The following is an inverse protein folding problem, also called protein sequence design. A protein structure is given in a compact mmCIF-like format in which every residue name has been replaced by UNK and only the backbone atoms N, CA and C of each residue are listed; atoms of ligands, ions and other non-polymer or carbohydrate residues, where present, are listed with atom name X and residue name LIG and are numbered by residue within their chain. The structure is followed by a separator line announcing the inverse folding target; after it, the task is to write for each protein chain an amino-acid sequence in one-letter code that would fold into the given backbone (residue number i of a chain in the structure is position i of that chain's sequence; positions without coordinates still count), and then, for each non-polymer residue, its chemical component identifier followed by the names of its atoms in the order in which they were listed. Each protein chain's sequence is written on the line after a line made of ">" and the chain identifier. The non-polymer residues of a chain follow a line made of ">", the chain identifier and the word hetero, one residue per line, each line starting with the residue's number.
data_IF_655212814986
#
_entry.id   IF_655212814986
#
_cell.length_a   1.000
_cell.length_b   1.000
_cell.length_c   1.000
_cell.angle_alpha   90.00
_cell.angle_beta   90.00
_cell.angle_gamma   90.00
#
_symmetry.space_group_name_H-M   'P 1'
#
loop_
_entity.id
_entity.type
_entity.pdbx_description
1 polymer ?
#
# COMPACT_ATOMS: atom_id res chain seq x y z
N UNK A 1 11.59 19.05 20.26
CA UNK A 1 12.51 18.70 18.43
C UNK A 1 11.06 18.79 17.87
N UNK A 2 11.00 19.33 16.83
CA UNK A 2 9.96 18.83 15.72
C UNK A 2 10.19 17.79 14.86
N UNK A 3 9.56 16.92 14.57
CA UNK A 3 9.42 15.46 13.96
C UNK A 3 9.82 15.92 12.53
N UNK A 4 10.94 16.41 11.65
CA UNK A 4 10.71 16.53 10.33
C UNK A 4 10.14 15.42 9.56
N UNK A 5 10.60 14.45 9.94
CA UNK A 5 9.73 13.42 8.82
C UNK A 5 7.95 13.72 8.37
N UNK A 6 7.18 13.97 9.07
CA UNK A 6 5.97 14.35 8.70
C UNK A 6 5.78 15.50 7.67
N UNK A 7 6.84 16.73 7.98
CA UNK A 7 7.06 18.25 7.05
C UNK A 7 7.69 17.59 5.73
N UNK A 8 8.83 17.04 5.77
CA UNK A 8 9.60 16.29 4.42
C UNK A 8 8.48 15.48 3.75
N UNK A 9 7.53 14.69 4.52
CA UNK A 9 6.25 13.68 3.82
C UNK A 9 5.59 14.76 2.71
N UNK A 10 5.07 15.43 3.46
CA UNK A 10 4.28 16.81 2.48
C UNK A 10 4.84 17.43 1.13
N UNK A 11 6.10 16.62 0.99
CA UNK A 11 6.87 17.43 0.18
C UNK A 11 6.70 16.28 -1.63
N UNK A 12 5.97 14.86 -1.06
CA UNK A 12 5.80 14.24 -2.47
C UNK A 12 4.87 14.26 -2.62
N UNK A 13 4.68 14.70 -4.18
CA UNK A 13 4.21 15.13 -5.04
C UNK A 13 3.82 13.99 -6.38
N UNK A 14 4.86 12.99 -6.03
CA UNK A 14 4.81 12.06 -6.84
C UNK A 14 5.65 10.59 -6.46
N UNK A 15 4.59 9.69 -6.94
CA UNK A 15 5.21 8.40 -6.03
C UNK A 15 5.53 6.95 -7.98
N UNK A 16 6.57 7.14 -8.46
CA UNK A 16 7.05 5.96 -9.69
C UNK A 16 7.50 6.92 -10.69
N UNK A 17 7.92 6.13 -12.17
CA UNK A 17 8.32 6.53 -12.91
C UNK A 17 6.58 7.02 -14.38
N UNK A 18 5.56 6.29 -14.22
CA UNK A 18 4.83 7.22 -14.99
C UNK A 18 3.49 7.62 -14.47
N UNK A 19 3.72 8.91 -14.41
CA UNK A 19 2.46 10.11 -14.24
C UNK A 19 0.90 10.18 -13.54
N UNK A 20 1.13 9.31 -12.23
CA UNK A 20 0.64 9.28 -11.35
C UNK A 20 0.78 10.71 -10.46
N UNK A 21 -0.24 11.68 -10.22
CA UNK A 21 -0.58 12.49 -9.46
C UNK A 21 -0.83 12.22 -7.89
N UNK A 22 -0.35 12.34 -6.93
CA UNK A 22 -0.39 12.55 -5.45
C UNK A 22 -0.83 13.75 -4.68
N UNK A 23 -1.95 13.98 -4.62
CA UNK A 23 -2.19 14.84 -3.89
C UNK A 23 -2.61 14.43 -1.98
N UNK A 24 -1.74 15.19 -1.06
CA UNK A 24 -1.75 14.73 0.28
C UNK A 24 -3.36 15.79 0.84
N UNK A 25 -3.45 15.36 1.61
CA UNK A 25 -5.28 15.68 2.14
C UNK A 25 -5.33 16.08 3.56
N UNK A 26 -3.85 15.61 4.41
CA UNK A 26 -3.49 16.06 5.46
C UNK A 26 -2.26 15.30 5.78
N UNK A 27 -1.84 15.83 7.01
CA UNK A 27 -0.15 15.79 7.61
C UNK A 27 -0.25 13.67 7.79
N UNK A 28 0.68 13.46 7.30
CA UNK A 28 0.90 11.85 8.10
C UNK A 28 0.75 12.15 9.32
N UNK A 29 0.59 11.01 9.50
CA UNK A 29 0.52 10.52 11.10
C UNK A 29 1.28 9.26 11.48
N UNK A 30 2.25 8.85 12.30
CA UNK A 30 2.89 8.14 12.68
C UNK A 30 1.51 6.94 13.63
N UNK A 31 1.68 6.01 12.50
CA UNK A 31 1.17 4.96 13.38
C UNK A 31 2.21 3.62 14.25
N UNK A 32 1.95 2.69 15.37
CA UNK A 32 2.53 1.20 15.07
C UNK A 32 1.96 0.52 14.32
N UNK A 33 0.68 0.29 14.14
CA UNK A 33 -0.53 -0.66 13.93
C UNK A 33 -1.17 -0.33 12.43
N UNK A 34 -1.27 -1.57 12.20
CA UNK A 34 -1.98 -1.29 10.60
C UNK A 34 -3.71 -1.17 11.39
N UNK A 35 -4.12 -0.46 10.84
CA UNK A 35 -5.77 0.05 11.32
C UNK A 35 -6.66 -1.93 11.21
N UNK A 36 -6.89 -2.53 12.32
CA UNK A 36 -7.51 -4.10 12.68
C UNK A 36 -8.72 -4.08 11.16
N UNK A 37 -8.26 -4.88 10.95
CA UNK A 37 -9.44 -5.82 9.64
C UNK A 37 -9.29 -5.02 8.54
N UNK A 38 -8.18 -4.33 8.25
CA UNK A 38 -7.75 -3.53 7.17
C UNK A 38 -6.34 -4.05 6.58
N UNK A 39 -6.48 -4.15 5.26
CA UNK A 39 -5.23 -4.29 4.59
C UNK A 39 -4.82 -5.93 4.58
N UNK A 40 -5.92 -6.95 4.77
CA UNK A 40 -5.99 -8.51 4.34
C UNK A 40 -4.74 -9.28 4.02
N UNK A 41 -4.11 -10.20 4.02
CA UNK A 41 -3.24 -10.89 3.65
C UNK A 41 -3.98 -12.20 3.19
N UNK A 42 -4.64 -12.43 2.39
CA UNK A 42 -4.98 -14.05 1.89
C UNK A 42 -4.89 -15.37 2.21
N UNK A 43 -3.18 -15.23 2.06
CA UNK A 43 -2.54 -15.98 2.27
C UNK A 43 -1.63 -16.62 3.34
N UNK A 44 -1.69 -15.62 4.50
CA UNK A 44 -1.39 -15.87 6.00
C UNK A 44 -2.06 -17.00 6.19
N UNK A 45 -1.14 -17.54 7.41
CA UNK A 45 -0.96 -18.91 7.86
C UNK A 45 -2.00 -18.77 8.81
N UNK A 46 -2.65 -17.55 9.02
CA UNK A 46 -4.18 -17.52 9.93
C UNK A 46 -5.43 -16.66 9.53
N UNK A 47 -6.32 -17.70 9.55
CA UNK A 47 -7.47 -17.53 9.00
C UNK A 47 -8.04 -15.89 9.23
N UNK A 48 -8.38 -14.75 8.90
CA UNK A 48 -8.71 -13.79 9.28
C UNK A 48 -9.96 -13.37 8.45
N UNK A 49 -10.57 -12.67 8.99
CA UNK A 49 -11.73 -11.89 8.28
C UNK A 49 -11.94 -10.82 7.20
N UNK A 50 -12.58 -11.26 5.82
CA UNK A 50 -11.75 -9.78 5.31
C UNK A 50 -12.91 -9.46 4.61
N UNK A 51 -13.77 -7.94 4.02
CA UNK A 51 -14.34 -7.57 3.27
C UNK A 51 -14.72 -7.68 1.96
N UNK A 52 -15.76 -9.04 1.73
CA UNK A 52 -16.23 -9.35 0.40
C UNK A 52 -16.01 -8.21 -0.92
N UNK A 53 -16.37 -6.67 -0.19
CA UNK A 53 -16.79 -5.93 -1.40
C UNK A 53 -15.03 -4.86 -1.68
N UNK A 54 -14.01 -5.28 -0.69
CA UNK A 54 -12.77 -5.13 -0.48
C UNK A 54 -12.53 -5.07 -1.84
N UNK A 55 -11.26 -4.28 -2.27
CA UNK A 55 -10.22 -4.44 -3.48
C UNK A 55 -9.09 -5.83 -3.28
N UNK A 56 -9.10 -6.74 -3.93
CA UNK A 56 -8.36 -7.86 -4.14
C UNK A 56 -7.26 -6.74 -5.07
N UNK A 57 -5.76 -6.71 -4.39
CA UNK A 57 -4.79 -6.91 -5.03
C UNK A 57 -3.36 -7.47 -5.19
N UNK A 58 -2.57 -8.04 -6.05
CA UNK A 58 -1.72 -8.63 -5.74
C UNK A 58 -0.16 -7.58 -5.89
N UNK A 59 0.29 -7.43 -4.45
CA UNK A 59 1.03 -6.59 -3.93
C UNK A 59 2.88 -7.23 -3.67
N UNK A 60 3.84 -6.50 -4.11
CA UNK A 60 5.16 -6.98 -3.53
C UNK A 60 5.48 -6.83 -2.21
N UNK A 61 6.21 -7.75 -2.23
CA UNK A 61 6.77 -7.91 -0.43
C UNK A 61 8.58 -8.68 -0.46
N UNK A 62 8.82 -8.29 0.84
CA UNK A 62 10.31 -9.24 0.88
C UNK A 62 10.16 -10.37 1.15
N UNK A 63 11.11 -11.42 0.35
CA UNK A 63 10.70 -12.58 0.64
C UNK A 63 12.36 -12.78 1.66
N UNK A 64 12.19 -14.07 2.70
CA UNK A 64 13.05 -14.40 3.54
C UNK A 64 14.50 -14.65 3.43
N UNK A 65 14.77 -14.36 2.01
CA UNK A 65 16.30 -14.49 1.28
C UNK A 65 17.11 -13.09 0.92
N UNK A 66 16.03 -11.63 0.94
CA UNK A 66 16.51 -10.52 0.44
C UNK A 66 16.93 -10.10 1.49
N UNK A 67 18.75 -9.59 1.65
CA UNK A 67 18.83 -8.46 2.71
C UNK A 67 19.68 -7.34 2.40
N UNK A 68 19.62 -6.50 2.80
CA UNK A 68 19.93 -5.07 2.29
C UNK A 68 21.11 -4.80 1.51
N UNK A 69 21.96 -5.77 1.48
CA UNK A 69 22.99 -5.73 1.07
C UNK A 69 22.64 -6.37 -0.83
N UNK A 70 21.54 -6.77 -0.63
CA UNK A 70 21.00 -7.81 -1.72
C UNK A 70 20.09 -6.78 -2.52
N UNK A 71 19.07 -5.77 -1.71
CA UNK A 71 18.56 -5.02 -2.01
C UNK A 71 19.18 -3.91 -3.01
N UNK A 72 20.58 -3.51 -2.80
CA UNK A 72 21.51 -2.42 -3.60
C UNK A 72 21.12 -2.74 -4.93
N UNK A 73 20.43 -1.45 -5.76
CA UNK A 73 20.30 -1.30 -7.09
C UNK A 73 21.73 -0.95 -7.81
N UNK A 74 22.46 -0.53 -7.00
CA UNK A 74 23.76 -0.68 -7.91
C UNK A 74 25.10 -1.65 -7.89
N UNK A 75 24.39 -2.49 -6.85
CA UNK A 75 25.55 -3.78 -7.30
C UNK A 75 24.63 -4.66 -8.70
N UNK A 76 25.48 -4.70 -9.85
CA UNK A 76 25.29 -5.06 -11.11
C UNK A 76 25.20 -6.69 -10.63
N UNK A 77 26.10 -7.23 -9.90
CA UNK A 77 26.52 -8.64 -9.91
C UNK A 77 25.21 -9.54 -8.80
N UNK A 78 24.53 -8.81 -8.25
CA UNK A 78 23.38 -9.11 -7.65
C UNK A 78 22.00 -9.30 -8.39
N UNK A 79 20.88 -10.57 -8.40
CA UNK A 79 19.91 -10.36 -8.77
C UNK A 79 18.67 -10.71 -7.73
N UNK A 80 17.37 -9.66 -7.65
CA UNK A 80 16.67 -10.61 -7.01
C UNK A 80 15.63 -10.75 -7.92
N UNK A 81 15.14 -12.32 -7.20
CA UNK A 81 14.53 -13.38 -8.20
C UNK A 81 13.34 -13.50 -7.25
N UNK A 82 11.91 -13.42 -8.20
CA UNK A 82 10.51 -13.66 -7.43
C UNK A 82 10.53 -14.98 -6.93
N UNK A 83 9.75 -15.16 -5.98
CA UNK A 83 9.61 -16.56 -5.16
C UNK A 83 10.75 -16.55 -4.45
N UNK A 84 11.73 -15.59 -4.28
CA UNK A 84 12.79 -16.08 -3.25
C UNK A 84 13.26 -14.69 -2.73
N UNK A 85 13.64 -13.97 -3.36
CA UNK A 85 14.08 -12.86 -2.85
C UNK A 85 12.60 -11.51 -2.98
N UNK A 86 11.97 -12.09 -3.55
CA UNK A 86 10.70 -11.46 -3.55
C UNK A 86 9.79 -12.41 -3.87
N UNK A 87 8.09 -12.07 -2.74
CA UNK A 87 7.46 -12.68 -2.88
C UNK A 87 5.97 -11.75 -3.18
N UNK A 88 4.70 -12.34 -3.63
CA UNK A 88 3.63 -12.03 -4.15
C UNK A 88 2.92 -12.02 -3.19
N UNK A 89 1.99 -10.91 -2.47
CA UNK A 89 1.15 -11.13 -1.52
C UNK A 89 -0.52 -10.72 -1.84
N UNK A 90 -1.54 -11.54 -1.91
CA UNK A 90 -2.91 -11.28 -2.05
C UNK A 90 -3.61 -10.64 -1.16
N UNK A 91 -3.37 -9.39 -1.50
CA UNK A 91 -3.72 -8.25 -0.07
C UNK A 91 -5.59 -7.78 -0.41
N UNK A 92 -6.22 -7.94 0.36
CA UNK A 92 -7.46 -6.97 0.08
C UNK A 92 -7.34 -5.50 1.00
N UNK A 93 -7.66 -5.01 0.04
CA UNK A 93 -7.64 -3.45 -0.13
C UNK A 93 -9.07 -2.66 0.89
N UNK A 94 -8.86 -2.10 2.43
CA UNK A 94 -10.09 -1.30 2.53
C UNK A 94 -10.99 -0.43 1.24
N UNK A 95 -10.94 -0.89 0.02
CA UNK A 95 -11.33 0.24 -0.95
C UNK A 95 -12.45 -0.64 -1.77
N UNK A 96 -13.81 -0.02 -2.07
CA UNK A 96 -14.18 -0.50 -2.85
C UNK A 96 -14.26 0.36 -4.24
N UNK A 97 -14.43 -0.38 -5.42
CA UNK A 97 -14.66 0.37 -6.46
C UNK A 97 -16.02 1.06 -6.61
N UNK A 98 -16.06 2.25 -6.70
CA UNK A 98 -17.52 2.97 -7.04
C UNK A 98 -17.62 3.51 -8.61
N UNK A 99 -16.36 3.55 -9.47
CA UNK A 99 -16.72 4.01 -10.84
C UNK A 99 -15.16 3.65 -11.35
N UNK A 100 -15.38 2.93 -12.92
CA UNK A 100 -14.11 2.70 -13.63
C UNK A 100 -14.67 3.95 -15.06
N UNK A 101 -13.66 4.24 -15.53
CA UNK A 101 -13.72 4.99 -16.83
C UNK A 101 -12.14 4.46 -17.44
N UNK A 102 -12.23 5.14 -19.41
CA UNK A 102 -10.86 5.09 -19.43
C UNK A 102 -9.67 5.35 -19.20
N UNK A 103 -10.41 6.24 -18.41
CA UNK A 103 -8.41 6.96 -17.87
C UNK A 103 -8.37 6.98 -16.60
N UNK A 104 -9.37 6.90 -15.65
CA UNK A 104 -9.14 6.25 -14.05
C UNK A 104 -10.12 6.03 -13.31
N UNK A 105 -10.13 5.02 -12.47
CA UNK A 105 -11.23 4.57 -11.93
C UNK A 105 -11.10 5.23 -10.37
N UNK A 106 -12.31 5.58 -9.51
CA UNK A 106 -11.99 6.11 -8.55
C UNK A 106 -12.87 4.90 -7.21
N UNK A 107 -12.51 5.19 -5.84
CA UNK A 107 -12.23 3.57 -4.79
C UNK A 107 -13.12 4.62 -3.99
N UNK A 108 -13.87 3.95 -3.06
CA UNK A 108 -13.75 4.57 -1.72
C UNK A 108 -13.42 3.72 -0.54
N UNK A 109 -12.74 4.54 0.14
CA UNK A 109 -13.00 3.67 1.44
C UNK A 109 -13.59 2.96 2.54
N UNK A 110 -13.98 2.05 2.64
CA UNK A 110 -14.47 0.84 3.87
C UNK A 110 -14.39 1.35 4.80
N UNK A 111 -15.32 1.48 6.06
CA UNK A 111 -15.04 2.14 7.30
C UNK A 111 -15.24 3.57 7.62
N UNK A 112 -14.75 4.25 6.52
CA UNK A 112 -15.26 5.53 7.09
C UNK A 112 -17.17 6.00 6.88
N UNK A 113 -17.76 6.31 8.09
CA UNK A 113 -18.72 6.81 7.83
C UNK A 113 -18.64 8.22 7.81
N UNK A 114 -18.84 8.63 6.37
CA UNK A 114 -19.01 10.15 6.11
C UNK A 114 -20.20 10.47 6.72
N UNK A 115 -20.71 11.05 7.78
CA UNK A 115 -21.64 12.26 8.56
C UNK A 115 -21.68 12.48 6.91
N UNK A 116 -22.89 12.26 6.25
CA UNK A 116 -23.36 12.85 5.19
C UNK A 116 -24.65 13.95 5.87
N UNK A 117 -24.36 14.98 6.35
CA UNK A 117 -24.82 16.06 5.98
C UNK A 117 -25.79 16.28 5.54
N UNK A 118 -26.93 16.51 4.87
CA UNK A 118 -28.00 16.86 4.44
C UNK A 118 -27.82 18.45 4.46
#
# INVERSE_FOLDING_TARGET
>A
MQTLLPTLLLQINYLGKRGGFLQIMGQPQSSRELPAGHFIQLTATALQDFETTGTLQMLDDCGPSLTFAKANIYDASTRIVLHKDRVLRHIVLPYQLIRSSRSYSWYQRTGEMETVER
#
